data_IF_649086411414
#
_entry.id   IF_649086411414
#
_cell.length_a   1.000
_cell.length_b   1.000
_cell.length_c   1.000
_cell.angle_alpha   90.00
_cell.angle_beta   90.00
_cell.angle_gamma   90.00
#
_symmetry.space_group_name_H-M   'P 1'
#
loop_
_entity.id
_entity.type
_entity.pdbx_description
1 polymer ?
#
# COMPACT_ATOMS: atom_id res chain seq x y z
N UNK A 1 -16.39 -94.44 -27.96
CA UNK A 1 -16.91 -92.93 -27.61
C UNK A 1 -16.57 -92.42 -26.23
N UNK A 2 -15.35 -91.46 -26.36
CA UNK A 2 -14.86 -91.22 -25.05
C UNK A 2 -15.77 -89.91 -24.86
N UNK A 3 -16.38 -89.72 -23.57
CA UNK A 3 -17.06 -88.27 -23.42
C UNK A 3 -15.75 -87.08 -23.23
N UNK A 4 -15.78 -85.78 -23.90
CA UNK A 4 -14.72 -85.39 -23.49
C UNK A 4 -15.24 -84.44 -22.19
N UNK A 5 -13.89 -83.96 -20.93
CA UNK A 5 -14.45 -83.50 -20.36
C UNK A 5 -13.58 -82.02 -20.28
N UNK A 6 -14.99 -81.12 -20.10
CA UNK A 6 -14.66 -79.47 -20.40
C UNK A 6 -13.82 -79.14 -18.74
N UNK A 7 -12.68 -78.81 -19.29
CA UNK A 7 -11.68 -78.70 -18.17
C UNK A 7 -11.96 -77.47 -17.14
N UNK A 8 -12.09 -77.20 -16.20
CA UNK A 8 -12.17 -76.02 -15.26
C UNK A 8 -11.68 -74.68 -15.71
N UNK A 9 -11.06 -74.31 -16.32
CA UNK A 9 -10.16 -72.86 -17.09
C UNK A 9 -11.34 -72.12 -17.39
N UNK A 10 -12.49 -72.52 -18.51
CA UNK A 10 -13.18 -71.44 -18.46
C UNK A 10 -14.37 -70.70 -17.77
N UNK A 11 -14.36 -70.70 -16.61
CA UNK A 11 -15.34 -70.50 -15.44
C UNK A 11 -15.13 -69.05 -14.80
N UNK A 12 -13.66 -68.69 -14.68
CA UNK A 12 -12.81 -68.12 -14.40
C UNK A 12 -12.58 -66.09 -15.16
N UNK A 13 -13.38 -66.46 -16.52
CA UNK A 13 -13.22 -65.72 -16.77
C UNK A 13 -14.49 -64.56 -17.13
N UNK A 14 -15.57 -64.98 -17.02
CA UNK A 14 -16.86 -64.34 -17.04
C UNK A 14 -17.27 -63.57 -15.46
N UNK A 15 -16.22 -64.13 -14.28
CA UNK A 15 -16.70 -63.52 -13.11
C UNK A 15 -15.80 -61.77 -13.13
N UNK A 16 -14.63 -61.77 -13.91
CA UNK A 16 -13.83 -60.91 -14.09
C UNK A 16 -14.96 -59.23 -14.51
N UNK A 17 -15.73 -59.29 -15.50
CA UNK A 17 -15.93 -58.38 -15.98
C UNK A 17 -16.97 -57.41 -15.43
N UNK A 18 -18.09 -58.02 -14.31
CA UNK A 18 -18.92 -56.94 -13.52
C UNK A 18 -18.43 -56.39 -12.28
N UNK A 19 -17.06 -56.25 -12.22
CA UNK A 19 -16.59 -55.60 -10.81
C UNK A 19 -16.17 -54.40 -11.52
N UNK A 20 -15.49 -54.34 -12.57
CA UNK A 20 -14.65 -53.72 -13.33
C UNK A 20 -15.52 -51.79 -13.57
N UNK A 21 -17.00 -52.06 -13.88
CA UNK A 21 -17.71 -51.00 -14.36
C UNK A 21 -18.57 -50.24 -13.29
N UNK A 22 -18.75 -50.37 -12.36
CA UNK A 22 -19.18 -49.82 -11.25
C UNK A 22 -18.04 -49.41 -10.41
N UNK A 23 -16.68 -49.66 -10.39
CA UNK A 23 -15.74 -49.00 -9.41
C UNK A 23 -15.04 -47.98 -10.43
N UNK A 24 -15.06 -47.61 -11.93
CA UNK A 24 -14.93 -46.61 -12.76
C UNK A 24 -16.09 -45.67 -13.06
N UNK A 25 -17.15 -45.66 -12.28
CA UNK A 25 -18.34 -45.07 -12.24
C UNK A 25 -17.92 -43.94 -11.18
N UNK A 26 -17.55 -44.58 -10.32
CA UNK A 26 -17.27 -44.12 -8.66
C UNK A 26 -15.90 -43.61 -8.58
N UNK A 27 -14.89 -43.55 -9.63
CA UNK A 27 -13.63 -43.01 -9.76
C UNK A 27 -13.59 -41.99 -10.45
N UNK A 28 -14.46 -41.85 -11.32
CA UNK A 28 -15.12 -40.24 -12.16
C UNK A 28 -15.62 -39.44 -11.52
N UNK A 29 -16.79 -40.08 -10.75
CA UNK A 29 -17.36 -39.12 -10.27
C UNK A 29 -16.18 -38.13 -9.12
N UNK A 30 -15.88 -39.12 -8.30
CA UNK A 30 -14.69 -38.91 -7.07
C UNK A 30 -13.52 -37.72 -7.97
N UNK A 31 -13.45 -37.65 -9.29
CA UNK A 31 -12.80 -36.52 -10.05
C UNK A 31 -13.12 -35.23 -10.29
N UNK A 32 -14.05 -35.09 -10.16
CA UNK A 32 -15.15 -34.01 -10.56
C UNK A 32 -15.31 -32.90 -9.39
N UNK A 33 -15.15 -33.60 -8.55
CA UNK A 33 -15.31 -32.72 -7.35
C UNK A 33 -13.56 -32.21 -7.01
N UNK A 34 -12.71 -32.50 -7.03
CA UNK A 34 -11.46 -31.76 -6.75
C UNK A 34 -11.05 -30.60 -7.42
N UNK A 35 -11.74 -29.95 -8.30
CA UNK A 35 -10.76 -28.65 -9.04
C UNK A 35 -11.64 -27.73 -7.93
N UNK A 36 -11.73 -27.41 -6.81
CA UNK A 36 -11.90 -26.29 -6.36
C UNK A 36 -10.71 -25.52 -5.95
N UNK A 37 -10.26 -24.46 -7.17
CA UNK A 37 -9.19 -24.15 -7.45
C UNK A 37 -9.96 -22.85 -6.30
N UNK A 38 -9.29 -22.75 -5.42
CA UNK A 38 -9.23 -21.98 -4.47
C UNK A 38 -8.00 -20.54 -5.32
N UNK A 39 -9.00 -19.68 -5.78
CA UNK A 39 -8.16 -18.74 -5.92
C UNK A 39 -8.21 -18.02 -4.92
N UNK A 40 -7.00 -18.34 -4.18
CA UNK A 40 -6.23 -17.14 -3.28
C UNK A 40 -6.02 -15.73 -3.95
N UNK A 41 -7.39 -14.92 -3.94
CA UNK A 41 -6.98 -13.59 -4.06
C UNK A 41 -5.80 -13.55 -2.97
N UNK A 42 -5.00 -13.12 -4.22
CA UNK A 42 -3.49 -12.21 -3.27
C UNK A 42 -4.26 -10.84 -2.94
N UNK A 43 -4.26 -10.78 -1.93
CA UNK A 43 -4.32 -9.37 -1.48
C UNK A 43 -3.09 -8.81 -1.73
N UNK A 44 -3.02 -7.82 -2.67
CA UNK A 44 -1.51 -6.93 -2.72
C UNK A 44 -1.20 -6.24 -0.85
N UNK A 45 -0.63 -6.70 -0.12
CA UNK A 45 -0.58 -6.09 1.18
C UNK A 45 0.14 -4.81 0.26
N UNK A 46 -0.53 -3.56 0.88
CA UNK A 46 -0.33 -2.31 0.78
C UNK A 46 0.35 -2.20 1.84
N UNK A 47 1.83 -2.33 1.19
CA UNK A 47 2.79 -1.65 1.94
C UNK A 47 2.33 -0.52 2.75
N UNK A 48 2.46 -0.24 4.22
CA UNK A 48 1.98 0.51 5.01
C UNK A 48 3.38 1.78 4.71
N UNK A 49 3.34 2.78 3.68
CA UNK A 49 4.50 3.25 3.71
C UNK A 49 5.05 4.54 4.37
N UNK A 50 3.79 4.42 5.90
CA UNK A 50 3.55 5.69 6.41
C UNK A 50 2.98 6.56 6.15
N UNK A 51 2.21 7.48 7.64
CA UNK A 51 1.73 8.83 7.02
C UNK A 51 1.92 9.76 7.86
N UNK A 52 1.69 10.83 7.23
CA UNK A 52 1.90 12.33 7.96
C UNK A 52 0.66 12.73 8.32
N UNK A 53 0.16 13.68 9.55
CA UNK A 53 -0.18 14.66 9.69
C UNK A 53 -0.21 15.69 10.16
N UNK A 54 -1.20 16.84 9.85
CA UNK A 54 -0.77 18.17 10.16
C UNK A 54 -1.61 18.16 11.69
N UNK A 55 -0.95 18.64 12.80
CA UNK A 55 -1.94 18.80 14.27
C UNK A 55 -2.00 19.94 14.31
N UNK A 56 -1.34 20.97 13.73
CA UNK A 56 -1.52 22.01 13.72
C UNK A 56 -0.92 23.44 12.52
N UNK A 57 -1.89 24.05 12.28
CA UNK A 57 -3.48 24.45 12.96
C UNK A 57 -4.45 23.43 12.36
N UNK A 58 -5.58 23.36 13.07
CA UNK A 58 -6.80 22.94 12.58
C UNK A 58 -7.44 23.21 11.69
N UNK A 59 -7.84 22.58 10.90
CA UNK A 59 -9.33 23.08 9.10
C UNK A 59 -9.84 23.60 9.71
N UNK A 60 -10.21 24.64 8.57
CA UNK A 60 -11.13 25.34 9.40
C UNK A 60 -11.14 26.51 10.53
N UNK A 61 -9.93 26.57 11.35
CA UNK A 61 -9.68 27.60 12.27
C UNK A 61 -9.13 28.96 11.73
N UNK A 62 -8.94 30.04 12.96
CA UNK A 62 -8.80 30.97 12.50
C UNK A 62 -7.48 31.70 13.42
N UNK A 63 -6.29 31.42 12.45
CA UNK A 63 -5.25 32.08 13.66
C UNK A 63 -4.20 33.59 13.11
N UNK A 64 -3.77 33.56 13.65
CA UNK A 64 -2.88 35.19 14.00
C UNK A 64 -1.20 34.69 12.87
N UNK A 65 -0.67 35.91 11.85
CA UNK A 65 0.58 35.59 11.63
C UNK A 65 1.76 35.73 13.01
N UNK A 66 2.81 35.33 13.13
CA UNK A 66 3.57 34.33 12.36
C UNK A 66 2.08 33.01 12.85
N UNK A 67 2.17 31.69 12.02
CA UNK A 67 1.38 30.59 11.88
C UNK A 67 1.94 29.22 12.05
N UNK A 68 1.73 28.71 13.53
CA UNK A 68 3.17 27.84 13.57
C UNK A 68 2.22 26.28 13.40
N UNK A 69 2.57 25.77 12.16
CA UNK A 69 2.58 24.06 11.40
C UNK A 69 3.13 23.15 11.81
N UNK A 70 2.83 22.52 12.77
CA UNK A 70 3.39 20.98 13.25
C UNK A 70 2.62 19.81 12.51
N UNK A 71 3.30 18.91 12.63
CA UNK A 71 3.33 17.83 11.72
C UNK A 71 3.53 16.97 13.03
N UNK A 72 2.71 15.14 12.77
CA UNK A 72 3.54 14.13 13.13
C UNK A 72 3.33 13.28 12.65
N UNK A 73 4.06 11.93 12.33
CA UNK A 73 4.35 10.80 11.59
C UNK A 73 3.67 9.69 12.33
N UNK A 74 3.76 8.65 11.10
CA UNK A 74 3.61 7.02 11.69
C UNK A 74 3.83 6.45 10.94
N UNK A 75 4.61 5.07 11.01
CA UNK A 75 5.56 4.20 9.93
C UNK A 75 6.53 4.50 9.07
N UNK A 76 7.10 6.25 9.68
CA UNK A 76 8.28 6.49 9.25
C UNK A 76 9.09 7.77 10.12
N UNK A 77 10.17 7.94 10.06
CA UNK A 77 10.94 8.48 11.10
C UNK A 77 11.38 9.54 10.22
N UNK A 78 11.19 10.80 11.05
CA UNK A 78 12.03 12.27 10.68
C UNK A 78 13.33 12.18 11.12
N UNK A 79 13.82 12.76 10.14
CA UNK A 79 15.87 12.58 10.35
C UNK A 79 15.78 13.90 9.06
N UNK A 80 17.13 14.65 9.97
CA UNK A 80 17.88 15.57 9.15
C UNK A 80 17.90 15.02 7.94
N UNK A 81 18.46 16.26 6.36
CA UNK A 81 18.54 15.75 5.21
C UNK A 81 19.65 15.63 4.98
N UNK A 82 20.92 16.03 5.84
CA UNK A 82 21.96 15.51 5.66
C UNK A 82 22.28 14.13 6.08
N UNK A 83 21.77 13.63 6.74
CA UNK A 83 21.94 11.83 6.91
C UNK A 83 21.98 10.95 6.03
N UNK A 84 21.45 11.45 4.94
CA UNK A 84 21.31 10.75 3.87
C UNK A 84 20.31 10.30 3.33
N UNK A 85 20.01 8.70 1.98
CA UNK A 85 18.53 8.53 2.09
C UNK A 85 18.72 7.14 2.91
N UNK A 86 18.10 6.67 3.85
CA UNK A 86 17.32 5.89 4.56
C UNK A 86 16.24 5.14 4.16
N UNK A 87 15.92 3.88 4.18
CA UNK A 87 14.40 3.53 3.91
C UNK A 87 13.60 3.96 5.33
N UNK A 88 12.76 4.28 4.92
CA UNK A 88 11.07 4.56 6.31
C UNK A 88 11.49 6.01 6.91
N UNK A 89 12.45 7.26 6.18
CA UNK A 89 13.08 8.05 6.96
C UNK A 89 13.50 8.99 5.97
N UNK A 90 12.95 10.64 6.58
CA UNK A 90 12.58 11.73 5.55
C UNK A 90 12.72 12.90 6.53
N UNK A 91 12.70 14.13 5.66
CA UNK A 91 12.11 15.56 6.05
C UNK A 91 10.60 15.79 5.48
N UNK A 92 10.34 16.94 6.53
CA UNK A 92 9.28 17.60 6.10
C UNK A 92 9.50 18.40 4.68
N UNK A 93 8.55 18.78 3.92
CA UNK A 93 8.44 19.86 3.29
C UNK A 93 7.03 20.55 3.41
N UNK A 94 6.53 22.15 3.36
CA UNK A 94 5.46 22.26 3.10
C UNK A 94 5.06 23.08 1.74
N UNK A 95 3.99 22.78 1.28
CA UNK A 95 3.95 23.66 0.15
C UNK A 95 2.79 24.35 0.51
N UNK A 96 2.79 26.16 0.26
CA UNK A 96 1.95 26.91 0.61
C UNK A 96 1.26 27.50 -0.57
N UNK A 97 -0.01 27.65 -0.43
CA UNK A 97 -1.27 28.03 -1.49
C UNK A 97 -1.08 26.82 -3.25
N UNK A 98 0.11 26.10 -3.18
CA UNK A 98 0.40 25.39 -4.33
C UNK A 98 -0.19 23.87 -3.85
N UNK A 99 -0.56 23.43 -5.18
CA UNK A 99 -1.00 21.99 -5.51
C UNK A 99 0.77 20.74 -5.06
N UNK A 100 0.60 19.94 -5.16
CA UNK A 100 1.35 18.61 -4.67
C UNK A 100 1.69 18.35 -6.41
N UNK A 101 3.34 18.24 -6.25
CA UNK A 101 3.85 18.11 -7.56
C UNK A 101 3.38 16.82 -8.92
N UNK A 102 2.63 16.49 -9.48
CA UNK A 102 2.75 15.23 -10.83
C UNK A 102 3.62 14.51 -10.43
N UNK A 103 4.38 14.93 -10.49
CA UNK A 103 5.86 13.57 -10.32
C UNK A 103 6.23 13.81 -9.61
N UNK A 104 6.61 12.83 -8.64
CA UNK A 104 6.82 12.41 -7.45
C UNK A 104 8.35 12.31 -7.40
N UNK A 105 9.05 11.68 -8.81
CA UNK A 105 10.42 11.07 -9.04
C UNK A 105 11.78 12.18 -8.92
N UNK A 106 10.67 13.11 -9.26
CA UNK A 106 11.86 15.01 -9.38
C UNK A 106 12.25 15.14 -7.34
N UNK A 107 13.34 15.97 -7.48
CA UNK A 107 13.72 16.61 -6.36
C UNK A 107 12.90 17.87 -6.11
N UNK A 108 11.83 18.07 -4.61
CA UNK A 108 11.21 19.47 -4.69
C UNK A 108 12.19 20.61 -4.82
N UNK A 109 11.40 21.38 -5.54
CA UNK A 109 11.71 22.63 -5.43
C UNK A 109 12.26 23.58 -4.25
N UNK A 110 12.46 24.98 -3.79
CA UNK A 110 13.09 25.74 -2.75
C UNK A 110 12.61 26.68 -3.36
N UNK A 111 11.61 27.31 -2.88
CA UNK A 111 11.29 28.95 -2.79
C UNK A 111 10.11 28.98 -2.03
N UNK A 112 9.59 30.20 -2.02
CA UNK A 112 8.58 30.82 -1.07
C UNK A 112 7.41 30.00 -0.59
N UNK A 113 6.99 29.09 -2.08
CA UNK A 113 5.53 28.16 -1.99
C UNK A 113 6.20 26.78 -1.02
N UNK A 114 7.57 26.43 -1.31
CA UNK A 114 7.92 25.20 -1.22
C UNK A 114 9.10 25.33 -0.22
N UNK A 115 8.79 25.41 1.20
CA UNK A 115 9.76 25.42 2.42
C UNK A 115 10.09 24.50 2.79
N UNK A 116 11.63 24.13 2.77
CA UNK A 116 12.02 22.63 3.06
C UNK A 116 12.69 22.59 4.81
N UNK A 117 12.42 21.63 5.42
CA UNK A 117 12.29 21.70 6.56
C UNK A 117 13.61 20.86 6.97
N UNK A 118 14.81 20.91 6.39
CA UNK A 118 15.65 19.79 6.38
C UNK A 118 16.57 19.45 7.71
N UNK A 119 15.92 20.85 8.62
CA UNK A 119 16.82 20.42 10.03
C UNK A 119 16.30 18.93 10.45
N UNK A 120 14.91 18.15 10.46
CA UNK A 120 14.15 17.37 10.80
C UNK A 120 13.59 17.54 11.60
N UNK A 121 13.00 19.33 11.56
CA UNK A 121 12.07 19.98 12.89
C UNK A 121 10.46 19.15 12.33
N UNK A 122 10.07 18.91 13.54
CA UNK A 122 8.33 18.94 12.75
C UNK A 122 7.23 20.31 13.22
N UNK A 123 7.36 21.14 13.29
CA UNK A 123 7.23 22.38 13.46
C UNK A 123 7.79 23.74 12.72
N UNK A 124 7.06 24.22 12.12
CA UNK A 124 7.44 25.30 11.25
C UNK A 124 6.44 26.93 11.95
N UNK A 125 7.17 27.97 12.37
CA UNK A 125 6.41 29.48 11.72
C UNK A 125 6.87 29.65 10.67
N UNK A 126 5.31 30.19 10.24
CA UNK A 126 5.33 30.73 8.67
C UNK A 126 4.65 32.08 8.85
N UNK A 127 5.54 33.34 8.16
CA UNK A 127 4.96 34.42 7.98
C UNK A 127 3.59 34.30 6.96
N UNK A 128 2.51 34.83 6.94
CA UNK A 128 1.28 34.39 6.01
C UNK A 128 0.26 35.58 5.94
N UNK A 129 0.07 35.94 5.14
CA UNK A 129 -0.48 37.16 4.37
C UNK A 129 -2.09 37.19 5.43
N UNK A 130 -2.79 38.09 5.73
CA UNK A 130 -4.49 37.95 6.07
C UNK A 130 -5.33 37.39 4.95
N UNK A 131 -5.74 36.30 5.22
CA UNK A 131 -6.28 35.51 4.11
C UNK A 131 -6.78 34.33 4.25
N UNK A 132 -7.29 33.30 2.85
CA UNK A 132 -7.63 31.72 3.50
C UNK A 132 -6.46 31.31 2.89
N UNK A 133 -5.79 30.40 3.64
CA UNK A 133 -4.26 29.48 2.97
C UNK A 133 -4.58 28.15 3.01
N UNK A 134 -3.71 27.55 1.89
CA UNK A 134 -3.89 25.87 2.18
C UNK A 134 -2.11 25.34 2.86
N UNK A 135 -1.94 24.82 3.46
CA UNK A 135 -0.77 24.20 3.59
C UNK A 135 -1.14 22.82 3.55
N UNK A 136 -0.03 22.45 2.38
CA UNK A 136 0.45 20.88 2.13
C UNK A 136 1.71 20.36 2.97
N UNK A 137 1.75 19.50 3.44
CA UNK A 137 2.77 18.94 4.27
C UNK A 137 3.22 17.57 3.27
N UNK A 138 4.38 17.58 2.29
CA UNK A 138 5.34 16.29 1.45
C UNK A 138 6.17 15.72 2.21
N UNK A 139 6.24 14.74 2.36
CA UNK A 139 7.05 14.13 3.01
C UNK A 139 8.17 13.42 2.27
N UNK A 140 9.73 13.84 1.98
CA UNK A 140 10.71 13.47 1.12
C UNK A 140 11.63 12.35 2.11
N UNK A 141 12.26 12.04 1.31
CA UNK A 141 14.14 11.01 1.27
C UNK A 141 15.23 12.53 1.42
N UNK A 142 15.86 11.82 2.41
CA UNK A 142 17.02 12.88 2.33
C UNK A 142 17.30 13.28 0.84
N UNK A 143 17.47 12.59 -0.07
CA UNK A 143 17.50 13.48 -1.39
C UNK A 143 16.00 14.08 -2.19
N UNK A 144 15.55 14.92 -0.68
CA UNK A 144 14.14 15.82 -1.32
C UNK A 144 13.53 15.19 -2.36
N UNK A 145 13.37 13.80 -2.85
CA UNK A 145 12.46 13.28 -3.57
C UNK A 145 11.76 13.26 -2.89
N UNK A 146 10.22 12.75 -3.24
CA UNK A 146 9.01 12.50 -2.15
C UNK A 146 8.91 10.80 -2.20
N UNK A 147 8.54 10.70 -1.28
CA UNK A 147 7.61 9.37 -1.07
C UNK A 147 6.87 9.29 -2.34
N UNK A 148 6.47 7.75 -2.94
CA UNK A 148 5.71 7.45 -4.19
C UNK A 148 5.22 6.30 -3.43
N UNK A 149 4.02 5.98 -2.98
CA UNK A 149 2.78 7.39 -3.03
C UNK A 149 3.17 7.66 -1.99
N UNK A 150 2.49 9.23 -2.27
CA UNK A 150 3.02 10.25 -1.91
C UNK A 150 2.32 10.37 0.33
N UNK A 151 3.26 10.63 1.01
CA UNK A 151 3.11 10.60 2.05
C UNK A 151 2.84 12.53 2.67
N UNK A 152 1.69 12.55 2.62
CA UNK A 152 1.16 14.35 2.61
C UNK A 152 -0.31 14.09 3.46
N UNK A 153 -0.50 15.44 4.03
CA UNK A 153 -1.46 16.15 5.35
C UNK A 153 -1.91 17.15 4.53
N UNK A 154 -3.02 17.89 4.27
CA UNK A 154 -3.48 19.15 3.92
C UNK A 154 -4.03 19.91 5.34
N UNK A 155 -4.01 20.85 5.24
CA UNK A 155 -4.80 22.16 6.12
C UNK A 155 -5.36 23.13 5.33
N UNK A 156 -6.30 23.33 5.72
CA UNK A 156 -7.14 24.95 5.26
C UNK A 156 -7.10 25.61 6.67
N UNK A 157 -7.17 27.12 6.49
CA UNK A 157 -6.94 27.79 7.48
C UNK A 157 -7.37 29.31 7.03
N UNK A 158 -7.60 30.16 8.04
CA UNK A 158 -7.86 31.79 7.86
C UNK A 158 -6.55 32.44 8.39
N UNK A 159 -6.25 33.13 7.74
CA UNK A 159 -5.46 34.79 9.09
C UNK A 159 -5.57 35.85 9.02
N UNK A 160 -6.02 36.54 10.44
CA UNK A 160 -6.75 37.51 10.33
C UNK A 160 -5.56 38.37 10.80
#
# INVERSE_FOLDING_TARGET
>A
MKPYLITKSQRSFIFMNKISIEWLVLAAVCFIFSSSTVYAASYAETEDIGAVVITEPTTGSTVSSPVKVCMAVDGVEVQPSNTGINPGKGHHHLLIDINLPRDLSEMLDKDSNHIHMGDGSTCKELELARGKHIVRTLFATGAHVPYNPAITSTVIFTVK
#
